data_IF_998902783757
#
_entry.id   IF_998902783757
#
_cell.length_a   1.000
_cell.length_b   1.000
_cell.length_c   1.000
_cell.angle_alpha   90.00
_cell.angle_beta   90.00
_cell.angle_gamma   90.00
#
_symmetry.space_group_name_H-M   'P 1'
#
loop_
_entity.id
_entity.type
_entity.pdbx_description
1 polymer ?
#
# COMPACT_ATOMS: atom_id res chain seq x y z
N UNK A 1 3.37 8.06 6.22
CA UNK A 1 2.16 7.41 6.35
C UNK A 1 1.88 6.44 6.18
N UNK A 2 0.70 5.90 6.83
CA UNK A 2 0.50 4.02 6.23
C UNK A 2 0.32 3.44 4.99
N UNK A 3 0.74 2.48 4.74
CA UNK A 3 0.52 1.82 3.52
C UNK A 3 0.09 0.37 3.79
N UNK A 4 -0.70 0.17 3.08
CA UNK A 4 -1.53 -0.85 2.74
C UNK A 4 -0.45 -2.49 1.70
N UNK A 5 0.02 -3.34 1.86
CA UNK A 5 0.62 -4.21 1.53
C UNK A 5 0.42 -5.04 0.54
N UNK A 6 -1.37 -5.37 0.32
CA UNK A 6 -1.79 -6.11 -0.66
C UNK A 6 -1.50 -5.88 -2.38
N UNK A 7 -1.37 -4.52 -2.78
CA UNK A 7 -0.85 -4.32 -3.92
C UNK A 7 0.86 -4.06 -4.19
N UNK A 8 1.74 -4.86 -2.80
CA UNK A 8 3.17 -5.21 -3.65
C UNK A 8 3.17 -6.04 -3.70
N UNK A 9 3.96 -6.47 -4.91
CA UNK A 9 4.55 -7.37 -5.10
C UNK A 9 6.36 -7.62 -4.78
N UNK A 10 6.88 -6.73 -4.61
CA UNK A 10 8.37 -6.80 -3.79
C UNK A 10 8.60 -5.53 -2.98
N UNK A 11 9.54 -5.43 -2.17
CA UNK A 11 10.01 -4.52 -1.84
C UNK A 11 11.60 -4.49 -1.47
N UNK A 12 11.99 -3.35 -2.33
CA UNK A 12 13.63 -3.16 -2.55
C UNK A 12 14.31 -2.52 -1.46
N UNK A 13 15.07 -2.97 -1.05
CA UNK A 13 16.08 -2.01 0.04
C UNK A 13 17.51 -1.64 -0.59
N UNK A 14 17.91 -0.19 -0.82
CA UNK A 14 18.96 0.18 -1.68
C UNK A 14 19.87 0.82 -0.92
N UNK A 15 20.51 0.45 -0.57
CA UNK A 15 21.59 1.34 0.70
C UNK A 15 22.50 1.93 -0.02
N UNK A 16 22.80 3.21 0.08
CA UNK A 16 24.00 3.96 -0.39
C UNK A 16 22.93 5.40 -1.22
N UNK A 17 24.09 5.87 -1.65
CA UNK A 17 23.65 7.24 -2.46
C UNK A 17 22.88 6.41 -3.28
N UNK A 18 21.36 6.40 -3.76
CA UNK A 18 20.69 5.85 -4.59
C UNK A 18 20.18 7.51 -5.82
N UNK A 19 20.46 8.36 -5.38
CA UNK A 19 19.91 9.85 -5.76
C UNK A 19 20.15 9.96 -7.46
N UNK A 20 21.42 9.27 -8.11
CA UNK A 20 21.57 9.23 -9.67
C UNK A 20 20.53 9.07 -10.21
N UNK A 21 19.67 7.44 -9.73
CA UNK A 21 19.10 6.52 -10.29
C UNK A 21 17.45 6.94 -10.13
N UNK A 22 17.19 7.16 -8.62
CA UNK A 22 16.03 7.59 -8.32
C UNK A 22 15.57 8.79 -8.05
N UNK A 23 16.47 10.06 -8.20
CA UNK A 23 16.31 11.16 -7.72
C UNK A 23 16.55 11.80 -6.56
N UNK A 24 15.48 12.79 -6.34
CA UNK A 24 16.18 13.15 -4.54
C UNK A 24 15.52 12.28 -3.68
N UNK A 25 16.24 11.85 -2.66
CA UNK A 25 16.38 10.77 -1.74
C UNK A 25 17.17 11.12 -0.52
N UNK A 26 17.43 10.10 0.43
CA UNK A 26 17.86 10.48 1.89
C UNK A 26 19.78 9.79 1.00
N UNK A 27 20.32 10.02 1.90
CA UNK A 27 22.13 9.92 1.88
C UNK A 27 21.89 8.41 2.12
N UNK A 28 21.27 7.87 2.90
CA UNK A 28 21.65 6.27 3.47
C UNK A 28 20.59 5.68 2.54
N UNK A 29 19.88 5.44 1.67
CA UNK A 29 19.60 5.19 0.93
C UNK A 29 17.61 5.12 0.75
N UNK A 30 16.92 4.05 -0.10
CA UNK A 30 16.11 4.23 -0.80
C UNK A 30 14.97 2.82 -0.33
N UNK A 31 13.47 2.67 0.36
CA UNK A 31 12.71 1.49 0.06
C UNK A 31 12.22 2.05 -1.47
N UNK A 32 11.92 1.30 -2.28
CA UNK A 32 11.24 0.80 -3.29
C UNK A 32 10.28 -0.27 -3.17
N UNK A 33 8.73 0.39 -3.34
CA UNK A 33 8.11 -0.65 -3.57
C UNK A 33 7.54 -1.12 -4.87
N UNK A 34 7.64 -1.84 -5.29
CA UNK A 34 6.88 -2.74 -6.63
C UNK A 34 5.59 -2.98 -6.38
N UNK A 35 4.63 -2.55 -6.73
CA UNK A 35 3.46 -2.83 -7.10
C UNK A 35 3.24 -4.00 -8.16
N UNK A 36 2.30 -4.95 -7.72
CA UNK A 36 1.70 -6.13 -8.41
C UNK A 36 1.11 -5.80 -9.66
N UNK A 37 1.35 -6.38 -11.26
CA UNK A 37 1.05 -5.42 -12.07
C UNK A 37 -0.51 -6.91 -12.62
N UNK A 38 -0.82 -6.30 -13.96
CA UNK A 38 -1.72 -7.13 -14.84
C UNK A 38 -0.89 -8.33 -15.15
N UNK A 39 -1.11 -9.49 -16.50
CA UNK A 39 0.13 -10.17 -16.63
C UNK A 39 -0.71 -11.59 -16.15
N UNK A 40 -1.04 -11.97 -15.11
CA UNK A 40 -0.95 -13.73 -14.77
C UNK A 40 -2.38 -13.76 -14.26
N UNK A 41 -3.01 -15.18 -14.66
CA UNK A 41 -4.48 -15.40 -14.23
C UNK A 41 -3.63 -15.82 -12.58
N UNK A 42 -4.34 -15.18 -11.97
CA UNK A 42 -4.57 -15.34 -10.39
C UNK A 42 -6.10 -15.07 -9.64
N UNK A 43 -6.38 -16.00 -9.06
CA UNK A 43 -7.67 -16.04 -8.37
C UNK A 43 -7.02 -16.35 -6.79
N UNK A 44 -7.05 -15.72 -6.12
CA UNK A 44 -6.79 -15.59 -4.48
C UNK A 44 -7.22 -14.95 -3.42
N UNK A 45 -7.99 -15.15 -2.51
CA UNK A 45 -8.81 -14.77 -1.57
C UNK A 45 -8.00 -15.35 0.28
N UNK A 46 -7.51 -14.42 0.74
CA UNK A 46 -7.02 -14.72 2.26
C UNK A 46 -7.86 -14.22 3.04
N UNK A 47 -8.06 -15.23 4.04
CA UNK A 47 -8.86 -14.53 5.52
C UNK A 47 -8.19 -14.66 6.73
N UNK A 48 -7.34 -13.93 7.40
CA UNK A 48 -6.64 -14.22 9.20
C UNK A 48 -7.63 -13.44 9.98
N UNK A 49 -7.20 -14.29 10.58
CA UNK A 49 -7.88 -13.75 12.28
C UNK A 49 -7.00 -13.90 13.53
N UNK A 50 -6.83 -13.02 13.79
CA UNK A 50 -5.67 -12.67 15.38
C UNK A 50 -6.36 -12.28 16.91
N UNK A 51 -5.40 -12.30 17.19
CA UNK A 51 -5.68 -11.49 18.64
C UNK A 51 -6.30 -10.52 18.80
N UNK A 52 -6.76 -9.84 19.47
CA UNK A 52 -7.53 -8.59 19.74
C UNK A 52 -8.52 -8.25 18.81
N UNK A 53 -9.28 -9.35 18.29
CA UNK A 53 -10.52 -9.20 17.49
C UNK A 53 -9.89 -8.86 16.05
N UNK A 54 -8.54 -8.73 15.17
CA UNK A 54 -8.26 -8.78 14.20
C UNK A 54 -8.55 -9.32 13.07
N UNK A 55 -9.03 -8.90 12.39
CA UNK A 55 -9.83 -9.89 11.33
C UNK A 55 -9.21 -8.89 9.70
N UNK A 56 -8.79 -9.80 9.03
CA UNK A 56 -8.54 -9.43 7.33
C UNK A 56 -8.71 -10.23 6.65
N UNK A 57 -8.76 -9.78 5.59
CA UNK A 57 -9.71 -10.28 3.91
C UNK A 57 -8.44 -9.39 3.04
N UNK A 58 -8.14 -10.37 2.82
CA UNK A 58 -6.97 -10.36 1.17
C UNK A 58 -7.95 -10.36 0.03
N UNK A 59 -7.99 -9.99 -1.74
CA UNK A 59 -8.04 -10.14 -2.49
C UNK A 59 -7.05 -10.23 -3.42
N UNK A 60 -6.86 -10.68 -4.29
CA UNK A 60 -5.87 -10.70 -5.27
C UNK A 60 -6.30 -11.48 -6.54
N UNK A 61 -7.44 -11.10 -7.60
CA UNK A 61 -7.79 -11.22 -9.03
C UNK A 61 -7.23 -11.12 -9.98
N UNK A 62 -7.22 -11.48 -11.17
CA UNK A 62 -5.98 -11.32 -12.22
C UNK A 62 -6.33 -12.03 -13.67
N UNK A 63 -6.91 -11.77 -14.58
CA UNK A 63 -7.26 -12.17 -15.74
C UNK A 63 -6.65 -11.12 -16.80
N UNK A 64 -6.40 -12.03 -18.36
CA UNK A 64 -5.98 -11.98 -19.38
C UNK A 64 -7.32 -12.21 -20.27
N UNK A 65 -7.67 -11.46 -21.58
CA UNK A 65 -7.91 -12.02 -22.59
C UNK A 65 -6.97 -13.59 -23.65
N UNK A 66 -8.31 -13.72 -24.18
CA UNK A 66 -7.70 -14.73 -25.33
C UNK A 66 -6.55 -14.22 -26.01
N UNK A 67 -6.49 -13.26 -26.40
CA UNK A 67 -5.41 -12.67 -27.73
C UNK A 67 -4.43 -11.96 -26.48
N UNK A 68 -4.34 -12.17 -25.43
CA UNK A 68 -3.28 -11.26 -24.66
C UNK A 68 -3.02 -9.47 -24.68
N UNK A 69 -3.97 -8.87 -25.48
CA UNK A 69 -4.21 -7.67 -25.56
C UNK A 69 -4.43 -6.51 -24.61
N UNK A 70 -5.30 -7.61 -23.82
CA UNK A 70 -5.94 -6.72 -22.57
C UNK A 70 -5.61 -8.01 -20.96
N UNK A 71 -5.04 -7.21 -20.20
CA UNK A 71 -5.00 -8.32 -18.94
C UNK A 71 -5.65 -6.64 -18.03
N UNK A 72 -5.72 -7.83 -16.57
CA UNK A 72 -6.46 -7.02 -15.45
C UNK A 72 -5.85 -7.17 -14.38
N UNK A 73 -6.08 -6.48 -13.41
CA UNK A 73 -5.30 -7.10 -12.09
C UNK A 73 -6.46 -6.29 -10.93
N UNK A 74 -7.13 -7.21 -10.00
CA UNK A 74 -7.64 -6.00 -8.68
C UNK A 74 -7.09 -6.66 -7.10
N UNK A 75 -6.29 -5.99 -6.80
CA UNK A 75 -5.90 -6.21 -5.67
C UNK A 75 -6.44 -5.53 -4.20
N UNK A 76 -6.80 -5.90 -3.36
CA UNK A 76 -7.44 -5.04 -1.82
C UNK A 76 -7.51 -6.22 -0.86
N UNK A 77 -7.96 -5.20 0.27
CA UNK A 77 -7.44 -5.49 1.82
C UNK A 77 -9.03 -4.73 2.43
N UNK A 78 -9.13 -5.65 3.45
CA UNK A 78 -9.99 -4.65 4.50
C UNK A 78 -9.76 -5.66 5.51
N UNK A 79 -8.97 -4.45 7.03
CA UNK A 79 -8.89 -5.17 8.01
C UNK A 79 -9.50 -4.15 9.39
N UNK A 80 -9.82 -4.89 10.29
CA UNK A 80 -10.49 -4.29 11.53
C UNK A 80 -9.63 -4.85 12.58
N UNK A 81 -9.11 -4.29 13.40
CA UNK A 81 -8.47 -5.02 14.89
C UNK A 81 -8.83 -3.82 15.91
N UNK A 82 -8.83 -4.61 16.74
CA UNK A 82 -8.63 -3.92 18.41
C UNK A 82 -6.27 -4.15 18.39
N UNK A 83 -6.26 -3.85 19.91
CA UNK A 83 -4.84 -4.10 20.32
C UNK A 83 -4.69 -4.46 21.75
N UNK A 84 -3.62 -4.78 22.48
CA UNK A 84 -3.69 -4.98 23.63
C UNK A 84 -3.78 -3.99 24.42
N UNK A 85 -3.36 -2.63 23.77
CA UNK A 85 -3.24 -1.03 24.56
C UNK A 85 -4.65 -0.93 24.50
N UNK A 86 -5.78 -0.24 25.49
CA UNK A 86 -7.12 0.19 25.74
C UNK A 86 -7.25 1.40 24.30
N UNK A 87 -8.60 0.96 24.05
CA UNK A 87 -8.93 1.85 22.38
C UNK A 87 -8.27 2.33 21.42
N UNK A 88 -6.81 1.40 21.59
CA UNK A 88 -5.99 1.24 20.27
C UNK A 88 -7.43 0.42 19.41
N UNK A 89 -6.84 0.92 18.25
CA UNK A 89 -7.79 -0.16 16.85
C UNK A 89 -7.04 0.25 15.46
N UNK A 90 -7.68 -0.49 14.71
CA UNK A 90 -7.17 -0.12 13.27
C UNK A 90 -8.89 -0.32 12.21
N UNK A 91 -8.89 0.26 11.08
CA UNK A 91 -9.91 0.01 10.57
C UNK A 91 -9.36 0.40 9.33
N UNK A 92 -8.96 -0.46 8.12
CA UNK A 92 -7.92 0.17 6.84
C UNK A 92 -8.98 -0.93 6.00
N UNK A 93 -9.06 0.23 4.72
CA UNK A 93 -9.62 -0.16 3.23
C UNK A 93 -8.44 -0.33 2.46
N UNK A 94 -8.28 -1.02 1.66
CA UNK A 94 -7.53 -0.89 -0.02
C UNK A 94 -8.05 -1.11 -0.88
N UNK A 95 -8.23 -0.82 -2.16
CA UNK A 95 -8.14 -1.63 -2.85
C UNK A 95 -7.43 -0.82 -4.33
N UNK A 96 -6.58 -1.71 -5.31
CA UNK A 96 -6.01 -0.81 -6.13
C UNK A 96 -5.84 -1.67 -7.57
N UNK A 97 -7.06 -1.55 -8.10
CA UNK A 97 -7.52 -2.00 -9.59
C UNK A 97 -6.15 -1.46 -10.57
N UNK A 98 -5.72 -2.59 -11.76
CA UNK A 98 -5.09 -2.03 -12.70
C UNK A 98 -5.01 -2.57 -13.99
N UNK A 99 -4.97 -2.19 -14.96
CA UNK A 99 -5.06 -2.77 -16.71
C UNK A 99 -4.40 -2.29 -17.28
N UNK A 100 -3.77 -3.28 -18.08
CA UNK A 100 -2.66 -3.25 -19.00
C UNK A 100 -2.99 -3.44 -20.76
N UNK A 101 -3.13 -2.82 -21.90
CA UNK A 101 -3.23 -2.83 -23.24
C UNK A 101 -1.91 -2.75 -23.43
N UNK A 102 -2.43 -4.25 -24.62
CA UNK A 102 -1.37 -4.25 -25.56
C UNK A 102 -2.03 -3.04 -27.25
N UNK A 103 -1.30 -2.64 -27.94
CA UNK A 103 -1.94 -1.54 -29.06
C UNK A 103 -1.21 -2.22 -29.99
N UNK A 104 -1.02 -3.21 -30.49
CA UNK A 104 -0.62 -3.77 -31.25
C UNK A 104 0.80 -4.41 -31.15
N UNK A 105 1.55 -4.62 -31.53
CA UNK A 105 3.03 -5.48 -30.95
C UNK A 105 4.12 -4.68 -30.18
N UNK A 106 3.81 -2.99 -30.75
CA UNK A 106 5.00 -2.48 -29.75
C UNK A 106 4.71 -0.98 -28.99
N UNK A 107 3.44 -1.26 -28.83
CA UNK A 107 2.88 0.03 -27.64
C UNK A 107 2.05 -0.82 -26.35
N UNK A 108 2.36 -0.28 -25.81
CA UNK A 108 1.98 -1.03 -24.06
C UNK A 108 1.49 -0.12 -23.28
N UNK A 109 0.56 0.17 -22.74
CA UNK A 109 -0.10 1.06 -22.19
C UNK A 109 -0.55 0.60 -20.69
N UNK A 110 -0.26 0.89 -19.62
CA UNK A 110 -0.37 0.07 -18.26
C UNK A 110 -0.86 1.71 -17.31
N UNK A 111 -2.38 0.82 -16.66
CA UNK A 111 -2.71 2.10 -15.88
C UNK A 111 -3.29 1.40 -14.49
N UNK A 112 -2.39 1.80 -13.56
CA UNK A 112 -2.65 1.58 -12.04
C UNK A 112 -3.39 2.55 -10.95
N UNK A 113 -4.28 2.20 -10.55
CA UNK A 113 -4.81 2.88 -9.29
C UNK A 113 -4.53 2.50 -8.20
N UNK A 114 -4.45 3.22 -6.67
CA UNK A 114 -4.70 2.82 -5.81
C UNK A 114 -5.57 3.61 -4.64
N UNK A 115 -6.22 3.29 -3.96
CA UNK A 115 -7.60 3.98 -3.48
C UNK A 115 -6.83 3.64 -1.70
N UNK A 116 -5.91 3.91 -0.49
CA UNK A 116 -6.67 3.73 0.31
C UNK A 116 -7.67 4.36 1.29
N UNK A 117 -7.84 4.20 2.38
CA UNK A 117 -8.69 4.76 3.99
C UNK A 117 -7.87 3.62 5.06
N UNK A 118 -7.14 4.30 6.16
CA UNK A 118 -6.57 3.56 7.30
C UNK A 118 -7.20 5.06 8.11
N UNK A 119 -7.95 4.12 9.46
CA UNK A 119 -8.07 5.06 10.24
C UNK A 119 -7.54 4.45 11.04
N UNK A 120 -7.02 5.16 12.54
CA UNK A 120 -6.37 4.34 13.95
C UNK A 120 -6.75 5.30 15.19
N UNK A 121 -6.50 4.86 15.83
CA UNK A 121 -5.91 6.00 17.47
C UNK A 121 -4.15 6.07 17.46
N UNK A 122 -3.81 7.17 17.11
CA UNK A 122 -2.76 7.90 17.69
C UNK A 122 -2.72 7.72 19.29
N UNK A 123 -1.45 7.22 19.69
CA UNK A 123 -1.03 6.20 21.02
C UNK A 123 0.52 7.00 20.91
N UNK A 124 0.82 7.67 22.41
CA UNK A 124 1.77 8.25 22.58
C UNK A 124 2.29 7.36 23.30
N UNK A 125 1.84 6.01 24.21
CA UNK A 125 2.67 5.26 24.92
C UNK A 125 2.57 5.94 26.23
N UNK A 126 2.93 5.15 27.59
CA UNK A 126 3.34 5.40 28.67
C UNK A 126 4.37 6.13 28.81
N UNK A 127 3.86 7.48 29.52
CA UNK A 127 5.38 8.11 29.45
C UNK A 127 6.45 7.46 30.59
N UNK A 128 7.61 8.69 30.54
CA UNK A 128 8.55 8.11 31.60
C UNK A 128 8.44 9.12 32.59
N UNK A 129 9.06 8.88 33.33
CA UNK A 129 9.19 9.37 34.95
C UNK A 129 10.41 8.96 35.82
N UNK A 130 11.25 10.18 36.14
CA UNK A 130 12.92 9.84 36.57
C UNK A 130 13.70 8.40 35.23
N UNK A 131 13.60 8.48 34.38
CA UNK A 131 14.06 7.68 33.32
C UNK A 131 13.59 6.08 33.36
N UNK A 132 12.45 6.30 33.93
CA UNK A 132 11.73 5.12 33.91
C UNK A 132 10.09 4.96 33.42
N UNK A 133 9.47 4.09 32.92
CA UNK A 133 7.78 4.01 32.30
C UNK A 133 7.37 4.43 34.18
N UNK A 134 6.18 4.99 33.95
CA UNK A 134 5.40 4.63 35.13
C UNK A 134 4.74 3.50 35.01
N UNK A 135 4.69 2.99 36.52
CA UNK A 135 3.94 2.20 37.02
C UNK A 135 2.39 2.05 36.94
N UNK A 136 2.07 1.27 35.69
CA UNK A 136 0.73 1.25 35.42
C UNK A 136 0.46 -0.06 34.78
N UNK A 137 -0.41 -0.57 34.29
CA UNK A 137 -0.81 -1.53 33.48
C UNK A 137 -0.36 -1.49 31.97
N UNK A 138 0.42 -1.93 31.42
CA UNK A 138 0.71 -2.45 30.08
C UNK A 138 -0.37 -1.58 29.17
N UNK A 139 -1.72 -2.19 29.10
CA UNK A 139 -2.75 -1.62 28.33
C UNK A 139 -2.76 -0.44 28.97
N UNK A 140 -2.59 0.69 29.45
CA UNK A 140 -3.43 2.02 30.04
C UNK A 140 -3.02 2.94 28.88
N UNK A 141 -3.86 3.05 28.50
CA UNK A 141 -4.11 4.67 27.46
C UNK A 141 -4.61 5.66 27.88
N UNK A 142 -3.72 6.79 27.72
CA UNK A 142 -3.37 8.30 28.32
C UNK A 142 -4.38 9.26 27.67
N UNK A 143 -5.90 9.21 27.09
CA UNK A 143 -6.35 10.04 26.46
C UNK A 143 -7.79 10.25 26.79
N UNK A 144 -8.84 10.53 25.78
CA UNK A 144 -10.47 10.81 26.51
C UNK A 144 -11.07 9.27 26.44
N UNK A 145 -11.95 9.10 26.92
CA UNK A 145 -12.76 8.14 27.07
C UNK A 145 -13.34 8.06 25.56
N UNK A 146 -13.87 8.52 25.07
CA UNK A 146 -13.75 8.73 23.39
C UNK A 146 -13.25 8.93 22.44
N UNK A 147 -12.20 8.41 23.00
CA UNK A 147 -10.78 8.67 21.65
C UNK A 147 -11.14 8.35 20.56
N UNK A 148 -11.82 6.96 19.95
CA UNK A 148 -11.78 6.33 18.92
C UNK A 148 -12.80 7.36 18.45
N UNK A 149 -13.82 8.22 18.57
CA UNK A 149 -14.71 8.89 17.73
C UNK A 149 -13.93 10.68 18.11
N UNK A 150 -13.08 10.99 18.75
CA UNK A 150 -12.42 11.97 18.75
C UNK A 150 -11.22 12.26 18.15
N UNK A 151 -10.28 11.25 18.78
CA UNK A 151 -9.05 11.12 18.89
C UNK A 151 -7.94 10.62 17.79
N UNK A 152 -8.97 9.76 16.69
CA UNK A 152 -8.07 9.17 15.35
C UNK A 152 -7.79 9.62 14.43
N UNK A 153 -6.25 9.53 14.00
CA UNK A 153 -6.08 9.77 12.81
C UNK A 153 -6.48 8.98 11.19
N UNK A 154 -6.85 9.75 10.41
CA UNK A 154 -7.51 9.38 9.16
C UNK A 154 -6.13 9.69 7.70
N UNK A 155 -5.89 8.55 7.58
CA UNK A 155 -5.12 8.61 6.44
C UNK A 155 -5.68 8.57 5.14
N UNK A 156 -6.27 9.16 3.88
CA UNK A 156 -6.89 8.71 2.48
C UNK A 156 -5.68 8.80 1.34
N UNK A 157 -5.24 8.00 0.67
CA UNK A 157 -4.47 8.22 -0.67
C UNK A 157 -5.47 8.02 -1.52
N UNK A 158 -5.12 8.57 -2.43
CA UNK A 158 -5.68 8.37 -3.98
C UNK A 158 -4.40 8.31 -4.79
N UNK A 159 -4.09 7.56 -5.76
CA UNK A 159 -3.27 7.42 -6.86
C UNK A 159 -3.46 7.47 -7.96
N UNK A 160 -3.34 8.08 -8.90
CA UNK A 160 -3.28 7.20 -10.15
C UNK A 160 -2.18 7.40 -11.27
N UNK A 161 -2.17 6.13 -11.55
CA UNK A 161 -0.68 6.39 -12.86
C UNK A 161 -1.02 5.38 -14.03
N UNK A 162 0.09 5.92 -15.05
CA UNK A 162 -0.32 5.58 -16.45
C UNK A 162 0.98 5.49 -16.94
N UNK A 163 1.75 4.48 -17.52
CA UNK A 163 3.05 4.37 -18.02
C UNK A 163 2.63 3.84 -19.40
N UNK A 164 3.01 4.53 -20.83
CA UNK A 164 2.90 4.03 -22.15
C UNK A 164 4.14 3.89 -22.44
N UNK A 165 4.45 2.21 -22.82
CA UNK A 165 5.96 2.11 -23.51
C UNK A 165 6.13 2.14 -24.91
N UNK A 166 6.43 2.66 -26.18
CA UNK A 166 6.48 2.32 -27.14
C UNK A 166 7.48 2.09 -27.75
N UNK A 167 7.81 1.54 -28.82
CA UNK A 167 8.78 0.68 -29.64
C UNK A 167 8.53 1.16 -30.71
N UNK A 168 9.33 1.72 -31.52
CA UNK A 168 9.71 2.48 -32.65
C UNK A 168 10.45 1.72 -33.29
N UNK A 169 11.50 0.70 -33.00
CA UNK A 169 12.36 -0.28 -33.67
C UNK A 169 13.19 -0.62 -32.67
N UNK A 170 14.57 -1.64 -32.85
CA UNK A 170 15.69 -2.52 -31.99
C UNK A 170 16.23 -1.64 -31.68
N UNK A 171 16.49 -0.26 -32.23
CA UNK A 171 17.21 1.14 -31.08
C UNK A 171 16.58 2.19 -30.52
N UNK A 172 15.34 2.35 -30.62
CA UNK A 172 14.45 3.40 -30.10
C UNK A 172 13.18 2.97 -29.45
N UNK A 173 13.12 3.47 -28.34
CA UNK A 173 11.84 3.23 -27.39
C UNK A 173 11.77 4.45 -26.30
N UNK A 174 10.63 5.03 -26.40
CA UNK A 174 10.13 6.07 -25.30
C UNK A 174 9.04 4.88 -24.44
N UNK A 175 9.30 5.91 -23.35
CA UNK A 175 8.70 5.37 -22.03
C UNK A 175 8.07 6.79 -21.16
N UNK A 176 6.54 6.81 -21.52
CA UNK A 176 6.28 8.08 -20.19
C UNK A 176 5.73 7.40 -19.31
N UNK A 177 5.97 8.19 -18.13
CA UNK A 177 5.38 7.12 -16.87
C UNK A 177 4.46 8.82 -16.24
N UNK A 178 3.64 8.63 -16.21
CA UNK A 178 2.81 9.91 -15.36
C UNK A 178 2.10 9.44 -13.90
N UNK A 179 1.87 10.09 -13.21
CA UNK A 179 1.82 9.64 -11.67
C UNK A 179 0.40 11.09 -10.84
N UNK A 180 -0.63 10.88 -10.84
CA UNK A 180 -1.27 11.73 -10.27
C UNK A 180 -1.58 11.37 -8.13
N UNK A 181 -0.98 11.68 -7.59
CA UNK A 181 -0.92 11.61 -6.13
C UNK A 181 -1.77 12.86 -4.81
N UNK A 182 -3.12 12.29 -4.34
CA UNK A 182 -3.44 12.82 -3.13
C UNK A 182 -3.64 12.47 -2.00
#
# INVERSE_FOLDING_TARGET
YYRDLSNVERIDVIKGPAAVLYGRGSSGGLINRVTKKPGEDISQVGLSYGSWNDRRLDVDLGRSNESGSMSWRLTGAVEKGDSYRDKQFIDRKAIAPSAQFKLGESTTYLIQTEFLEDRRLTDFGIPAYHGRPVDVDPSTYYGAENARDTDYTQTRVQSYAGTLTHRFNDNWSLRNATRYYH
#
